data_IF_640294901774
#
_entry.id   IF_640294901774
#
_cell.length_a   1.000
_cell.length_b   1.000
_cell.length_c   1.000
_cell.angle_alpha   90.00
_cell.angle_beta   90.00
_cell.angle_gamma   90.00
#
_symmetry.space_group_name_H-M   'P 1'
#
loop_
_entity.id
_entity.type
_entity.pdbx_description
1 polymer ?
#
# COMPACT_ATOMS: atom_id res chain seq x y z
N UNK A 1 -8.30 -19.11 -33.11
CA UNK A 1 -7.88 -17.56 -31.94
C UNK A 1 -6.80 -18.72 -30.98
N UNK A 2 -6.89 -20.03 -30.28
CA UNK A 2 -5.70 -20.43 -29.08
C UNK A 2 -4.54 -20.96 -30.25
N UNK A 3 -4.69 -21.31 -31.84
CA UNK A 3 -3.25 -20.94 -32.40
C UNK A 3 -2.69 -19.84 -32.42
N UNK A 4 -3.05 -19.11 -32.74
CA UNK A 4 -2.30 -17.93 -32.91
C UNK A 4 -1.91 -16.80 -31.31
N UNK A 5 -2.52 -17.49 -30.16
CA UNK A 5 -2.05 -17.01 -29.19
C UNK A 5 -0.88 -17.80 -28.81
N UNK A 6 -0.78 -19.42 -28.88
CA UNK A 6 0.35 -19.79 -29.32
C UNK A 6 1.30 -19.83 -30.15
N UNK A 7 1.18 -19.17 -30.98
CA UNK A 7 2.20 -18.61 -31.81
C UNK A 7 2.93 -17.19 -31.49
N UNK A 8 2.23 -16.47 -30.71
CA UNK A 8 2.88 -15.49 -30.25
C UNK A 8 3.29 -15.71 -28.83
N UNK A 9 3.30 -16.35 -27.82
CA UNK A 9 3.80 -16.99 -26.76
C UNK A 9 5.09 -17.66 -26.94
N UNK A 10 5.10 -18.52 -28.47
CA UNK A 10 6.64 -18.57 -28.94
C UNK A 10 7.09 -17.64 -29.32
N UNK A 11 7.37 -16.76 -29.22
CA UNK A 11 7.60 -15.30 -29.83
C UNK A 11 8.90 -14.87 -28.95
N UNK A 12 10.26 -14.67 -29.37
CA UNK A 12 11.41 -13.96 -28.52
C UNK A 12 11.17 -12.75 -27.90
N UNK A 13 10.51 -12.34 -28.80
CA UNK A 13 10.12 -10.89 -27.48
C UNK A 13 8.60 -11.05 -27.03
N UNK A 14 7.99 -11.95 -27.32
CA UNK A 14 7.35 -12.65 -25.78
C UNK A 14 8.05 -13.05 -24.77
N UNK A 15 8.89 -13.92 -24.99
CA UNK A 15 9.68 -14.55 -23.86
C UNK A 15 10.22 -13.24 -22.96
N UNK A 16 11.26 -12.62 -23.88
CA UNK A 16 12.10 -11.48 -23.50
C UNK A 16 11.13 -10.52 -22.25
N UNK A 17 10.25 -10.20 -22.63
CA UNK A 17 9.29 -9.33 -22.09
C UNK A 17 8.71 -10.37 -20.65
N UNK A 18 8.50 -11.25 -21.14
CA UNK A 18 7.96 -12.28 -19.91
C UNK A 18 8.89 -12.13 -18.39
N UNK A 19 10.27 -12.38 -19.12
CA UNK A 19 11.46 -12.60 -18.27
C UNK A 19 11.72 -11.49 -17.22
N UNK A 20 11.73 -10.35 -18.41
CA UNK A 20 11.66 -8.78 -17.63
C UNK A 20 11.07 -8.82 -16.77
N UNK A 21 9.69 -9.10 -17.17
CA UNK A 21 7.92 -8.47 -16.22
C UNK A 21 8.72 -8.93 -15.10
N UNK A 22 8.46 -10.32 -14.94
CA UNK A 22 9.10 -11.47 -13.90
C UNK A 22 9.95 -11.30 -12.94
N UNK A 23 11.26 -10.54 -13.15
CA UNK A 23 12.36 -9.76 -12.30
C UNK A 23 11.97 -8.65 -11.90
N UNK A 24 11.47 -7.84 -12.38
CA UNK A 24 11.15 -6.39 -12.08
C UNK A 24 9.60 -7.02 -11.10
N UNK A 25 8.81 -7.68 -10.97
CA UNK A 25 7.78 -7.53 -10.49
C UNK A 25 8.01 -8.23 -9.03
N UNK A 26 9.54 -9.36 -9.38
CA UNK A 26 10.17 -10.07 -7.81
C UNK A 26 10.79 -8.57 -7.26
N UNK A 27 11.36 -7.87 -7.94
CA UNK A 27 12.00 -6.41 -6.78
C UNK A 27 10.83 -5.80 -6.40
N UNK A 28 9.81 -5.66 -6.90
CA UNK A 28 8.88 -4.78 -6.33
C UNK A 28 8.15 -5.45 -5.27
N UNK A 29 7.95 -6.73 -5.36
CA UNK A 29 6.75 -7.66 -4.26
C UNK A 29 6.78 -7.69 -3.19
N UNK A 30 8.06 -7.61 -2.35
CA UNK A 30 8.42 -6.97 -0.64
C UNK A 30 7.68 -5.78 -0.29
N UNK A 31 7.66 -4.52 -1.17
CA UNK A 31 7.39 -3.33 -1.06
C UNK A 31 5.85 -3.71 -1.20
N UNK A 32 5.52 -4.23 -2.34
CA UNK A 32 3.71 -4.36 -2.25
C UNK A 32 3.00 -5.25 -1.39
N UNK A 33 3.67 -6.06 -0.90
CA UNK A 33 3.00 -7.06 0.58
C UNK A 33 2.97 -6.01 1.22
N UNK A 34 4.08 -5.05 1.86
CA UNK A 34 4.12 -4.13 3.16
C UNK A 34 3.26 -3.22 2.78
N UNK A 35 3.01 -2.42 1.79
CA UNK A 35 2.06 -1.41 1.25
C UNK A 35 0.53 -1.82 1.33
N UNK A 36 0.48 -3.53 1.44
CA UNK A 36 -0.81 -3.51 1.25
C UNK A 36 -1.37 -4.06 2.33
N UNK A 37 -0.73 -3.87 3.94
CA UNK A 37 -0.71 -4.55 4.78
C UNK A 37 -1.92 -3.59 5.59
N UNK A 38 -2.93 -3.43 6.64
CA UNK A 38 -3.44 -3.15 7.09
C UNK A 38 -3.11 -2.39 8.21
N UNK A 39 -2.12 -2.65 8.69
CA UNK A 39 -1.20 -2.20 9.99
C UNK A 39 0.41 -1.57 9.44
N UNK A 40 0.06 -0.76 8.71
CA UNK A 40 1.76 -0.39 7.89
C UNK A 40 2.62 0.10 9.34
N UNK A 41 3.99 -0.56 8.85
CA UNK A 41 4.94 -0.04 9.87
C UNK A 41 5.61 1.00 8.80
N UNK A 42 5.79 2.09 8.71
CA UNK A 42 6.18 3.67 7.99
C UNK A 42 7.30 3.21 7.83
N UNK A 43 8.23 2.81 8.79
CA UNK A 43 9.56 2.70 8.60
C UNK A 43 9.87 1.45 8.14
N UNK A 44 9.70 0.42 8.19
CA UNK A 44 9.77 -0.97 7.37
C UNK A 44 9.46 -0.37 5.72
N UNK A 45 8.35 0.07 5.32
CA UNK A 45 8.12 0.73 4.24
C UNK A 45 9.28 1.48 3.40
N UNK A 46 9.59 2.65 4.35
CA UNK A 46 11.03 3.51 4.05
C UNK A 46 11.91 2.34 3.48
N UNK A 47 12.66 1.46 4.42
CA UNK A 47 13.57 1.00 3.86
C UNK A 47 13.44 0.04 2.79
N UNK A 48 12.65 -0.44 2.85
CA UNK A 48 12.26 -1.08 1.27
C UNK A 48 12.37 -0.43 -0.01
N UNK A 49 11.13 0.52 0.14
CA UNK A 49 11.57 1.80 -0.76
C UNK A 49 13.35 1.99 -1.45
N UNK A 50 13.69 1.83 -0.61
CA UNK A 50 15.13 2.76 -0.73
C UNK A 50 15.84 1.67 -0.84
N UNK A 51 16.19 0.47 -0.45
CA UNK A 51 16.22 -0.73 -1.20
C UNK A 51 15.72 -1.44 -2.30
N UNK A 52 14.89 -1.41 -2.59
CA UNK A 52 14.42 -1.45 -3.97
C UNK A 52 14.85 -0.44 -5.38
N UNK A 53 14.75 1.09 -4.91
CA UNK A 53 15.89 2.05 -5.28
C UNK A 53 16.63 1.51 -6.03
N UNK A 54 17.53 1.19 -5.11
CA UNK A 54 19.21 0.57 -5.28
C UNK A 54 19.16 -0.43 -6.00
N UNK A 55 18.26 -1.86 -5.57
CA UNK A 55 18.20 -3.16 -6.98
C UNK A 55 17.64 -2.61 -7.82
N UNK A 56 16.80 -1.93 -8.38
CA UNK A 56 16.22 -1.08 -9.73
C UNK A 56 17.50 -0.52 -10.40
N UNK A 57 18.16 0.37 -9.79
CA UNK A 57 20.16 0.83 -10.05
C UNK A 57 20.44 -0.29 -10.60
N UNK A 58 21.22 -1.30 -9.50
CA UNK A 58 21.82 -2.19 -9.91
C UNK A 58 21.92 -2.98 -10.97
N UNK A 59 20.09 -3.33 -11.04
CA UNK A 59 19.55 -4.30 -12.22
C UNK A 59 19.64 -3.54 -13.48
N UNK A 60 19.48 -1.86 -13.71
CA UNK A 60 19.42 -1.19 -14.75
C UNK A 60 21.16 -1.43 -15.44
N UNK A 61 22.11 -1.21 -14.64
CA UNK A 61 23.58 -1.51 -14.61
C UNK A 61 23.92 -3.01 -15.20
N UNK A 62 23.70 -4.04 -14.11
CA UNK A 62 24.42 -4.96 -14.41
C UNK A 62 23.30 -6.18 -15.10
N UNK A 63 21.74 -5.75 -15.07
CA UNK A 63 21.41 -6.92 -15.23
C UNK A 63 21.09 -7.98 -16.34
N UNK A 64 21.22 -6.78 -17.08
CA UNK A 64 21.14 -7.07 -18.86
C UNK A 64 21.81 -8.48 -19.16
N UNK A 65 22.50 -8.59 -19.04
CA UNK A 65 23.33 -9.93 -19.40
C UNK A 65 22.94 -11.35 -18.54
N UNK A 66 22.35 -10.99 -17.40
CA UNK A 66 21.36 -11.90 -16.74
C UNK A 66 20.09 -12.36 -17.25
N UNK A 67 19.43 -11.05 -17.90
CA UNK A 67 18.04 -11.61 -18.39
C UNK A 67 18.21 -12.45 -19.87
N UNK A 68 19.57 -11.81 -20.58
CA UNK A 68 19.26 -12.64 -21.96
C UNK A 68 19.78 -13.48 -22.12
N UNK A 69 21.01 -14.26 -20.85
CA UNK A 69 21.33 -15.64 -20.75
C UNK A 69 20.13 -16.55 -20.42
N UNK A 70 19.29 -16.13 -19.33
CA UNK A 70 17.73 -16.66 -18.83
C UNK A 70 16.89 -16.86 -20.52
N UNK A 71 17.26 -15.84 -21.14
CA UNK A 71 16.02 -15.71 -22.04
C UNK A 71 16.22 -16.90 -23.00
N UNK A 72 17.53 -16.51 -23.50
CA UNK A 72 18.22 -17.58 -24.24
C UNK A 72 17.98 -18.94 -24.00
N UNK A 73 18.59 -19.03 -22.84
CA UNK A 73 18.04 -20.89 -22.35
C UNK A 73 16.67 -21.41 -22.00
N UNK A 74 15.98 -20.31 -21.86
CA UNK A 74 14.41 -20.97 -22.08
C UNK A 74 13.75 -20.72 -23.40
N UNK A 75 14.40 -20.36 -24.32
CA UNK A 75 14.16 -20.62 -25.80
C UNK A 75 14.47 -21.73 -26.12
N UNK A 76 16.02 -21.89 -26.25
CA UNK A 76 16.89 -23.27 -26.29
C UNK A 76 16.03 -24.34 -25.69
N UNK A 77 15.78 -24.72 -24.37
CA UNK A 77 14.79 -25.61 -24.07
C UNK A 77 13.62 -25.87 -24.53
N UNK A 78 12.92 -25.02 -25.21
CA UNK A 78 11.35 -24.95 -25.12
C UNK A 78 11.25 -24.59 -26.94
N UNK A 79 12.56 -24.53 -27.84
CA UNK A 79 12.48 -24.84 -29.09
C UNK A 79 11.76 -23.86 -29.67
N UNK A 80 12.33 -22.53 -29.52
CA UNK A 80 12.08 -21.01 -29.40
C UNK A 80 13.03 -20.79 -30.36
N UNK A 81 13.03 -20.11 -32.22
CA UNK A 81 14.42 -19.51 -32.06
C UNK A 81 14.84 -18.12 -31.41
N UNK A 82 16.11 -18.80 -31.00
CA UNK A 82 16.80 -17.12 -30.32
C UNK A 82 17.60 -16.44 -31.48
N UNK A 83 17.20 -15.41 -31.07
CA UNK A 83 17.97 -13.84 -32.10
C UNK A 83 19.16 -13.81 -32.06
N UNK A 84 20.02 -13.51 -32.99
CA UNK A 84 20.87 -13.43 -33.38
C UNK A 84 21.41 -11.29 -33.19
N UNK A 85 21.71 -10.93 -31.85
CA UNK A 85 21.96 -9.87 -31.05
C UNK A 85 22.53 -8.69 -31.82
N UNK A 86 23.41 -9.01 -32.98
CA UNK A 86 23.89 -8.27 -34.47
C UNK A 86 23.37 -8.20 -35.11
N UNK A 87 22.08 -8.81 -35.47
CA UNK A 87 21.59 -9.15 -36.51
C UNK A 87 20.48 -7.55 -36.69
N UNK A 88 20.21 -7.30 -38.13
CA UNK A 88 19.45 -5.69 -38.30
C UNK A 88 18.21 -5.50 -38.19
N UNK A 89 17.61 -5.11 -37.67
CA UNK A 89 15.89 -5.18 -37.86
C UNK A 89 15.60 -3.67 -38.32
N UNK A 90 14.15 -3.79 -39.63
CA UNK A 90 13.80 -2.48 -39.52
C UNK A 90 13.13 -2.01 -38.49
N UNK A 91 13.61 -0.42 -38.50
CA UNK A 91 12.42 0.61 -37.45
C UNK A 91 11.20 0.34 -38.27
N UNK A 92 9.85 0.08 -37.51
CA UNK A 92 8.58 0.01 -38.05
C UNK A 92 8.13 1.23 -37.51
N UNK A 93 8.32 2.34 -38.09
CA UNK A 93 8.11 3.75 -37.89
C UNK A 93 7.29 4.01 -39.18
N UNK A 94 6.83 5.03 -38.88
CA UNK A 94 5.55 5.69 -40.00
C UNK A 94 6.03 6.00 -41.53
N UNK A 95 5.52 5.03 -42.04
CA UNK A 95 6.26 4.87 -43.53
C UNK A 95 6.34 6.58 -44.72
N UNK A 96 5.84 8.08 -44.03
CA UNK A 96 6.04 8.81 -44.06
C UNK A 96 7.26 9.39 -44.02
N UNK A 97 7.91 9.52 -42.72
CA UNK A 97 9.44 10.04 -42.63
C UNK A 97 10.47 9.61 -42.28
N UNK A 98 10.58 8.06 -42.80
CA UNK A 98 11.77 7.24 -43.37
C UNK A 98 12.04 7.30 -44.72
N UNK A 99 13.05 8.60 -44.98
CA UNK A 99 13.31 8.41 -45.97
C UNK A 99 14.68 8.09 -46.64
N UNK A 100 15.03 7.64 -44.93
CA UNK A 100 16.40 6.34 -45.02
C UNK A 100 16.37 5.80 -44.00
N UNK A 101 15.78 4.47 -44.62
CA UNK A 101 15.79 3.01 -43.61
C UNK A 101 17.03 2.82 -42.46
N UNK A 102 16.71 3.71 -41.46
CA UNK A 102 17.32 3.49 -40.32
C UNK A 102 16.94 1.66 -39.76
N UNK A 103 18.43 0.73 -39.98
CA UNK A 103 18.05 -0.13 -38.78
C UNK A 103 18.75 0.00 -37.59
N UNK A 104 18.18 -0.93 -36.72
CA UNK A 104 19.10 -1.01 -35.98
C UNK A 104 19.46 -2.34 -35.62
N UNK A 105 20.54 -3.06 -34.57
CA UNK A 105 20.32 -4.03 -33.86
C UNK A 105 19.51 -4.69 -33.49
N UNK A 106 19.48 -6.19 -33.45
CA UNK A 106 18.60 -6.46 -32.39
C UNK A 106 19.01 -5.96 -31.18
N UNK A 107 20.44 -5.79 -30.79
CA UNK A 107 20.46 -5.81 -29.14
C UNK A 107 20.64 -4.05 -29.20
N UNK A 108 20.31 -3.73 -30.03
CA UNK A 108 19.55 -1.64 -29.17
C UNK A 108 18.55 -2.15 -29.05
N UNK A 109 17.78 -2.49 -29.92
CA UNK A 109 16.04 -2.99 -29.65
C UNK A 109 15.80 -3.21 -28.22
N UNK A 110 16.32 -4.51 -27.89
CA UNK A 110 16.17 -5.05 -26.84
C UNK A 110 16.66 -4.11 -25.88
N UNK A 111 17.97 -4.25 -25.87
CA UNK A 111 18.55 -3.34 -25.08
C UNK A 111 18.44 -1.99 -24.07
N UNK A 112 17.89 -1.49 -24.96
CA UNK A 112 17.86 0.13 -25.03
C UNK A 112 16.65 0.75 -25.00
N UNK A 113 15.88 -0.09 -26.37
CA UNK A 113 14.39 0.23 -25.99
C UNK A 113 13.53 -0.24 -25.45
N UNK A 114 13.99 -1.52 -25.13
CA UNK A 114 12.98 -2.41 -24.12
C UNK A 114 13.88 -2.36 -22.62
N UNK A 115 14.88 -2.81 -22.61
CA UNK A 115 15.13 -2.89 -21.19
C UNK A 115 15.53 -1.72 -20.74
N UNK A 116 16.88 -1.11 -20.94
CA UNK A 116 16.63 0.17 -20.22
C UNK A 116 15.95 1.41 -20.17
N UNK A 117 14.99 1.56 -21.34
CA UNK A 117 13.38 2.27 -21.29
C UNK A 117 12.35 1.83 -19.92
N UNK A 118 11.86 0.81 -19.81
CA UNK A 118 10.96 0.12 -19.06
C UNK A 118 11.93 0.44 -17.64
N UNK A 119 13.09 -0.11 -17.68
CA UNK A 119 13.70 0.16 -15.90
C UNK A 119 13.54 1.53 -15.92
N UNK A 120 14.07 2.21 -16.26
CA UNK A 120 14.24 4.08 -16.01
C UNK A 120 12.84 4.80 -16.05
N UNK A 121 12.11 3.70 -16.45
CA UNK A 121 10.17 4.09 -16.18
C UNK A 121 10.04 4.29 -15.05
N UNK A 122 10.24 2.54 -14.43
CA UNK A 122 9.50 2.67 -12.98
C UNK A 122 11.09 3.50 -12.20
N UNK A 123 12.01 3.57 -12.50
CA UNK A 123 12.63 4.11 -11.47
C UNK A 123 12.52 5.66 -11.40
N UNK A 124 12.10 5.93 -12.49
CA UNK A 124 11.49 7.53 -12.43
C UNK A 124 10.11 7.26 -11.88
N UNK A 125 9.34 6.85 -12.07
CA UNK A 125 7.92 6.92 -11.27
C UNK A 125 8.10 6.30 -9.72
N UNK A 126 8.86 5.51 -9.55
CA UNK A 126 9.40 5.98 -8.11
C UNK A 126 9.96 7.21 -7.13
N UNK A 127 10.59 7.59 -8.24
CA UNK A 127 11.17 8.86 -7.57
C UNK A 127 10.19 9.57 -7.82
N UNK A 128 8.91 10.04 -8.62
CA UNK A 128 7.80 10.51 -8.79
C UNK A 128 7.33 10.51 -7.44
N UNK A 129 7.19 9.25 -7.32
CA UNK A 129 5.86 8.78 -6.09
C UNK A 129 6.73 8.90 -4.29
N UNK A 130 7.81 8.84 -4.21
CA UNK A 130 8.58 8.79 -3.19
C UNK A 130 9.97 9.77 -3.24
N UNK A 131 9.20 11.30 -3.39
CA UNK A 131 10.09 12.35 -3.77
C UNK A 131 11.16 12.42 -2.49
N UNK A 132 12.11 13.19 -2.42
CA UNK A 132 13.26 13.52 -1.61
C UNK A 132 12.02 14.14 0.29
N UNK A 133 11.05 14.53 -0.54
CA UNK A 133 10.23 15.78 0.26
C UNK A 133 9.50 14.27 0.56
N UNK A 134 8.44 13.83 0.38
CA UNK A 134 7.89 12.97 0.72
C UNK A 134 8.85 11.75 1.37
N UNK A 135 9.87 11.89 0.94
CA UNK A 135 10.57 10.63 2.42
C UNK A 135 11.15 11.69 3.38
N UNK A 136 11.16 12.93 3.47
CA UNK A 136 11.85 13.20 4.83
C UNK A 136 10.56 13.55 5.22
N UNK A 137 9.25 13.81 5.13
CA UNK A 137 7.97 13.79 5.56
C UNK A 137 7.73 12.64 6.38
N UNK A 138 8.07 11.24 5.55
CA UNK A 138 7.65 10.19 6.50
C UNK A 138 8.69 9.49 7.33
N UNK A 139 9.89 10.35 7.07
CA UNK A 139 10.79 9.94 8.36
C UNK A 139 11.40 10.97 9.39
N UNK A 140 10.38 11.81 9.09
CA UNK A 140 10.33 12.78 10.14
C UNK A 140 8.86 12.11 11.25
N UNK A 141 7.57 11.40 10.10
CA UNK A 141 6.56 10.98 10.93
C UNK A 141 7.18 9.29 11.67
N UNK A 142 8.26 8.61 11.49
CA UNK A 142 8.64 7.45 12.12
C UNK A 142 8.98 8.38 13.28
N UNK A 143 9.83 9.14 13.75
CA UNK A 143 10.07 9.67 14.77
C UNK A 143 9.07 9.90 15.96
N UNK A 144 7.65 9.56 15.48
CA UNK A 144 6.67 9.62 16.51
C UNK A 144 6.19 8.01 17.01
N UNK A 145 6.69 7.05 16.30
CA UNK A 145 6.46 5.93 16.67
C UNK A 145 6.38 5.16 18.20
N UNK A 146 5.73 4.99 18.22
CA UNK A 146 5.63 4.55 19.95
C UNK A 146 6.52 3.18 20.23
N UNK A 147 6.86 2.71 19.31
CA UNK A 147 7.14 1.13 19.63
C UNK A 147 8.74 1.26 19.85
N UNK A 148 9.28 0.11 20.78
CA UNK A 148 10.64 0.56 21.40
C UNK A 148 10.80 1.56 22.54
N UNK A 149 9.80 1.97 22.91
CA UNK A 149 9.49 2.87 23.96
C UNK A 149 9.73 4.16 23.14
N UNK A 150 9.61 4.56 22.04
CA UNK A 150 9.90 5.74 21.33
C UNK A 150 11.63 5.40 20.85
N UNK A 151 11.83 4.44 20.37
CA UNK A 151 13.49 4.40 20.22
C UNK A 151 14.29 5.27 19.11
N UNK A 152 13.07 5.60 18.01
CA UNK A 152 13.24 6.63 17.21
C UNK A 152 13.05 7.94 17.15
N UNK A 153 12.71 8.31 18.29
CA UNK A 153 11.82 10.05 18.87
C UNK A 153 13.16 10.80 18.82
N UNK A 154 12.99 11.93 17.64
CA UNK A 154 13.92 12.84 17.66
C UNK A 154 12.94 14.12 17.54
N UNK A 155 13.30 14.86 18.21
CA UNK A 155 13.31 16.66 18.36
C UNK A 155 13.28 17.38 17.25
N UNK A 156 14.46 17.33 16.29
CA UNK A 156 15.26 18.04 15.56
C UNK A 156 14.22 17.78 13.86
N UNK A 157 13.91 16.52 13.66
CA UNK A 157 13.12 16.11 13.00
C UNK A 157 11.57 16.19 13.42
N UNK A 158 10.76 16.51 14.46
CA UNK A 158 9.76 16.55 14.72
C UNK A 158 9.51 18.09 14.46
N UNK A 159 10.79 19.17 14.85
CA UNK A 159 10.37 20.52 14.30
C UNK A 159 10.33 20.46 13.11
N UNK A 160 11.56 19.93 12.30
CA UNK A 160 11.44 19.72 10.64
C UNK A 160 10.29 19.76 10.29
N UNK A 161 9.19 18.63 10.69
CA UNK A 161 7.95 18.25 9.93
C UNK A 161 7.11 19.28 10.75
N UNK A 162 7.17 20.21 11.58
CA UNK A 162 6.15 21.21 11.85
C UNK A 162 6.82 22.47 10.78
N UNK A 163 7.78 22.73 10.15
CA UNK A 163 8.19 23.44 9.55
C UNK A 163 7.29 23.19 7.93
N UNK A 164 7.47 22.16 7.58
CA UNK A 164 6.63 21.63 6.29
C UNK A 164 4.92 21.55 6.34
N UNK A 165 4.45 22.33 7.59
CA UNK A 165 3.26 22.26 7.91
C UNK A 165 3.15 24.24 8.61
N UNK A 166 3.35 24.71 7.80
CA UNK A 166 3.41 26.74 8.95
C UNK A 166 1.85 26.90 8.73
N UNK A 167 0.71 26.43 8.17
CA UNK A 167 -0.61 26.62 8.20
C UNK A 167 -0.81 26.34 9.43
N UNK A 168 -0.42 25.13 10.10
CA UNK A 168 -0.71 24.72 11.29
C UNK A 168 0.36 24.87 12.28
N UNK A 169 1.17 25.67 12.46
CA UNK A 169 1.94 26.18 13.70
C UNK A 169 2.23 27.11 13.22
N UNK A 170 2.17 28.36 14.13
CA UNK A 170 2.50 29.99 14.40
C UNK A 170 3.86 30.09 14.54
N UNK A 171 4.48 31.14 14.28
CA UNK A 171 5.84 31.56 15.14
C UNK A 171 6.35 31.62 16.51
N UNK A 172 4.99 31.91 17.07
CA UNK A 172 5.10 31.52 18.57
C UNK A 172 4.66 29.88 18.87
N UNK A 173 4.30 29.23 18.24
CA UNK A 173 3.75 27.18 18.38
C UNK A 173 5.62 27.25 18.64
N UNK A 174 6.35 27.60 17.53
CA UNK A 174 7.73 26.84 16.90
C UNK A 174 8.63 27.12 18.50
N UNK A 175 8.45 28.37 19.15
CA UNK A 175 9.24 28.59 20.52
C UNK A 175 9.05 27.63 21.67
N UNK A 176 7.81 26.95 21.74
CA UNK A 176 6.84 26.57 22.73
C UNK A 176 7.49 24.50 22.18
N UNK A 177 6.85 24.42 20.86
CA UNK A 177 7.03 22.88 20.49
C UNK A 177 8.60 21.83 20.75
N UNK A 178 9.83 22.66 20.53
CA UNK A 178 11.00 22.02 21.16
C UNK A 178 10.58 21.58 22.82
N UNK A 179 10.69 22.68 23.51
CA UNK A 179 10.28 22.23 25.26
C UNK A 179 9.38 21.51 25.59
N UNK A 180 8.15 21.21 24.46
CA UNK A 180 7.09 20.63 24.68
C UNK A 180 7.53 19.14 24.25
N UNK A 181 7.99 18.84 23.40
CA UNK A 181 8.74 17.71 22.98
C UNK A 181 9.70 17.02 23.78
N UNK A 182 10.13 17.70 24.20
CA UNK A 182 11.38 17.28 25.26
C UNK A 182 10.64 16.60 26.34
N UNK A 183 9.79 17.39 26.97
CA UNK A 183 9.12 17.36 28.03
C UNK A 183 8.06 15.95 28.17
N UNK A 184 7.40 15.98 26.90
CA UNK A 184 6.29 14.83 26.52
C UNK A 184 7.67 13.57 26.95
N UNK A 185 8.52 13.46 25.73
CA UNK A 185 9.16 12.07 25.69
C UNK A 185 9.58 11.83 26.63
N UNK A 186 10.35 12.97 27.76
CA UNK A 186 10.29 12.05 29.05
C UNK A 186 9.12 11.50 30.04
N UNK A 187 8.15 12.75 30.23
CA UNK A 187 7.06 12.19 30.30
C UNK A 187 6.34 10.76 30.01
N UNK A 188 6.25 10.42 28.53
CA UNK A 188 5.61 9.32 28.48
C UNK A 188 6.54 8.25 28.43
N UNK A 189 8.00 7.97 28.48
CA UNK A 189 8.62 6.80 28.32
C UNK A 189 8.92 6.31 29.61
N UNK A 190 8.43 7.07 30.60
CA UNK A 190 8.30 6.76 32.31
C UNK A 190 6.95 6.61 32.59
N UNK A 191 5.90 6.64 32.03
CA UNK A 191 4.31 6.61 32.25
C UNK A 191 3.94 4.98 31.79
N UNK A 192 3.89 3.96 32.66
CA UNK A 192 3.54 2.75 32.39
C UNK A 192 2.07 2.65 31.50
N UNK A 193 1.28 3.44 31.66
CA UNK A 193 0.44 3.59 30.65
C UNK A 193 0.36 3.90 29.17
N UNK A 194 1.87 3.89 28.84
CA UNK A 194 2.21 3.82 26.94
C UNK A 194 3.11 3.14 27.08
N UNK A 195 3.47 1.69 27.89
CA UNK A 195 4.71 0.58 27.62
C UNK A 195 3.61 -0.54 26.83
N UNK A 196 2.72 -0.43 26.75
CA UNK A 196 1.70 -1.36 25.43
C UNK A 196 1.24 -0.90 24.04
N UNK A 197 1.99 0.66 24.05
CA UNK A 197 1.11 1.33 23.25
C UNK A 197 2.25 0.87 21.84
N UNK A 198 1.47 0.67 20.97
CA UNK A 198 2.38 -0.10 19.39
C UNK A 198 2.25 0.66 18.61
N UNK A 199 1.00 1.71 18.32
CA UNK A 199 0.74 2.02 17.01
C UNK A 199 0.25 3.56 17.54
N UNK A 200 0.64 4.81 16.22
CA UNK A 200 0.09 5.86 16.67
C UNK A 200 -1.15 6.66 16.67
N UNK A 201 -2.43 5.66 16.39
CA UNK A 201 -3.71 5.74 16.61
C UNK A 201 -3.76 5.47 18.05
N UNK A 202 -3.30 3.97 18.46
CA UNK A 202 -3.36 4.16 20.09
C UNK A 202 -2.61 5.24 21.01
N UNK A 203 -1.68 5.34 20.31
CA UNK A 203 -1.34 6.57 21.11
C UNK A 203 -1.92 7.98 21.01
N UNK A 204 -2.64 8.46 19.96
CA UNK A 204 -3.78 9.68 20.22
C UNK A 204 -4.83 9.00 21.18
N UNK A 205 -5.01 7.77 21.13
CA UNK A 205 -6.10 7.57 21.99
C UNK A 205 -5.53 7.72 23.59
N UNK A 206 -4.28 7.26 23.37
CA UNK A 206 -4.15 7.20 25.19
C UNK A 206 -3.45 8.59 25.83
N UNK A 207 -3.60 9.39 24.26
CA UNK A 207 -2.78 10.57 24.97
C UNK A 207 -4.52 11.33 25.30
N UNK A 208 -5.43 11.09 24.93
CA UNK A 208 -6.87 11.70 25.13
C UNK A 208 -7.30 11.21 26.52
N UNK A 209 -7.55 9.97 26.90
CA UNK A 209 -7.60 8.87 27.89
C UNK A 209 -6.86 9.83 29.46
N UNK A 210 -5.56 10.05 28.87
CA UNK A 210 -4.98 10.73 30.30
C UNK A 210 -4.77 12.38 30.02
N UNK A 211 -5.18 12.67 29.41
CA UNK A 211 -5.44 14.34 29.09
C UNK A 211 -4.08 15.10 28.86
N UNK A 212 -3.23 14.00 28.28
CA UNK A 212 -1.54 14.56 28.03
C UNK A 212 -1.96 14.93 26.40
N UNK A 213 -3.43 15.14 25.75
CA UNK A 213 -3.30 15.63 24.78
C UNK A 213 -3.61 17.36 25.13
N UNK A 214 -4.09 17.25 26.08
CA UNK A 214 -4.30 19.20 26.44
C UNK A 214 -2.97 19.82 27.51
N UNK A 215 -2.30 18.81 27.49
CA UNK A 215 -0.96 19.10 28.58
C UNK A 215 0.36 19.57 27.51
N UNK A 216 0.23 18.37 26.14
CA UNK A 216 1.24 18.25 24.99
C UNK A 216 0.44 18.90 23.58
N UNK A 217 -0.12 20.17 24.04
CA UNK A 217 -1.07 20.03 22.58
C UNK A 217 -0.45 20.73 21.36
N UNK A 218 0.86 20.60 21.41
CA UNK A 218 1.57 20.72 19.69
C UNK A 218 2.21 20.06 19.62
N UNK A 219 2.52 18.80 20.48
CA UNK A 219 3.06 17.57 19.87
C UNK A 219 1.52 16.62 19.65
N UNK A 220 0.34 16.40 20.11
CA UNK A 220 -0.79 15.90 20.05
C UNK A 220 -1.03 16.18 18.58
N UNK A 221 -0.82 17.90 17.87
CA UNK A 221 -1.39 18.20 17.04
C UNK A 221 0.21 17.47 15.38
N UNK A 222 1.03 17.42 15.71
CA UNK A 222 2.05 16.62 15.16
C UNK A 222 1.41 15.27 14.67
N UNK A 223 1.08 14.70 16.17
CA UNK A 223 0.50 12.99 15.91
C UNK A 223 -1.09 12.88 15.01
N UNK A 224 -1.60 14.09 15.18
CA UNK A 224 -2.97 14.03 14.43
C UNK A 224 -2.49 14.76 13.12
N UNK A 225 -1.55 15.57 12.38
CA UNK A 225 -1.22 15.79 11.34
C UNK A 225 -0.59 14.12 10.81
N UNK A 226 0.04 13.36 11.80
CA UNK A 226 0.60 12.10 10.82
C UNK A 226 -0.31 10.83 10.68
N UNK A 227 -1.53 11.40 11.37
CA UNK A 227 -2.52 10.58 11.43
C UNK A 227 -3.53 10.63 9.77
N UNK A 228 -3.62 11.92 9.65
CA UNK A 228 -4.48 12.43 8.35
C UNK A 228 -3.18 12.16 6.89
N UNK A 229 -2.30 12.06 6.90
CA UNK A 229 -1.24 11.50 5.83
C UNK A 229 -1.65 9.98 5.34
N UNK A 230 -1.81 9.78 4.17
CA UNK A 230 -2.08 9.33 3.10
C UNK A 230 -0.55 8.02 3.27
N UNK A 231 -0.54 7.33 4.12
CA UNK A 231 0.91 6.54 3.89
C UNK A 231 0.74 5.15 3.12
N UNK A 232 -0.56 4.85 2.39
CA UNK A 232 -0.70 3.80 1.70
C UNK A 232 -2.14 4.05 1.13
N UNK A 233 -2.51 3.66 -0.15
CA UNK A 233 -3.76 3.74 -1.02
C UNK A 233 -4.37 2.81 -1.21
N UNK A 234 -3.47 1.31 -0.59
CA UNK A 234 -4.51 -0.09 -0.71
C UNK A 234 -5.74 0.01 -0.22
N UNK A 235 -5.97 0.90 -0.06
CA UNK A 235 -7.72 1.18 0.34
C UNK A 235 -8.31 1.18 -0.65
N UNK A 236 -7.90 2.00 -1.96
CA UNK A 236 -8.67 2.71 -3.02
C UNK A 236 -8.70 0.88 -3.83
N UNK A 237 -7.63 0.23 -3.80
CA UNK A 237 -7.28 -0.84 -4.72
C UNK A 237 -7.87 -2.05 -4.09
N UNK A 238 -8.34 -2.58 -2.91
CA UNK A 238 -9.84 -3.18 -2.35
C UNK A 238 -10.94 -2.41 -2.72
N UNK A 239 -11.18 -1.50 -2.11
CA UNK A 239 -12.28 -0.63 -3.06
C UNK A 239 -12.51 -1.15 -4.47
N UNK A 240 -11.37 -1.01 -5.48
CA UNK A 240 -11.53 -1.59 -6.78
C UNK A 240 -11.92 -2.86 -7.06
N UNK A 241 -10.93 -3.79 -5.96
CA UNK A 241 -11.26 -5.25 -5.94
C UNK A 241 -13.04 -5.68 -5.51
N UNK A 242 -13.14 -5.53 -4.55
CA UNK A 242 -14.53 -5.17 -3.72
C UNK A 242 -16.04 -4.66 -4.66
N UNK A 243 -15.50 -3.97 -5.69
CA UNK A 243 -16.30 -3.69 -6.52
C UNK A 243 -16.71 -4.32 -8.05
N UNK A 244 -15.85 -5.04 -8.14
CA UNK A 244 -15.86 -6.27 -9.35
C UNK A 244 -16.21 -7.30 -8.36
N UNK A 245 -16.51 -7.53 -7.28
CA UNK A 245 -17.06 -8.46 -6.45
C UNK A 245 -18.77 -8.27 -6.18
N UNK A 246 -19.03 -7.00 -5.39
CA UNK A 246 -20.90 -6.46 -5.26
C UNK A 246 -20.79 -6.48 -7.27
N UNK A 247 -20.40 -5.60 -7.73
CA UNK A 247 -21.15 -5.74 -8.88
C UNK A 247 -20.72 -6.66 -10.48
N UNK A 248 -21.12 -7.63 -10.65
CA UNK A 248 -21.14 -8.69 -11.41
C UNK A 248 -21.99 -8.36 -12.94
N UNK A 249 -21.71 -9.14 -13.91
CA UNK A 249 -22.42 -8.95 -15.16
C UNK A 249 -23.95 -8.79 -14.77
N UNK A 250 -24.44 -9.84 -13.86
CA UNK A 250 -25.94 -10.04 -13.50
C UNK A 250 -26.12 -9.15 -12.43
N UNK A 251 -25.03 -8.08 -11.72
CA UNK A 251 -25.60 -7.29 -11.04
C UNK A 251 -25.49 -5.93 -11.28
N UNK A 252 -24.94 -5.99 -12.73
CA UNK A 252 -24.38 -3.75 -13.35
C UNK A 252 -25.76 -2.91 -12.88
N UNK A 253 -26.42 -3.49 -13.03
CA UNK A 253 -28.45 -2.23 -12.70
C UNK A 253 -28.19 -1.67 -11.44
N UNK A 254 -27.27 -2.10 -11.01
CA UNK A 254 -26.91 -1.29 -9.74
C UNK A 254 -26.90 -0.26 -9.00
N UNK A 255 -27.59 0.59 -8.39
CA UNK A 255 -27.57 2.41 -8.41
C UNK A 255 -26.39 2.40 -6.99
N UNK A 256 -26.14 3.62 -7.33
CA UNK A 256 -24.77 3.62 -6.82
C UNK A 256 -24.82 4.08 -5.05
N UNK A 257 -25.47 4.82 -4.81
CA UNK A 257 -26.14 4.37 -3.39
C UNK A 257 -26.43 2.81 -2.02
N UNK A 258 -26.64 2.43 -3.33
CA UNK A 258 -26.97 0.49 -3.07
C UNK A 258 -25.54 0.13 -2.97
N UNK A 259 -24.76 0.63 -4.24
CA UNK A 259 -23.33 -0.11 -4.29
C UNK A 259 -22.69 0.47 -3.41
N UNK A 260 -22.41 1.88 -2.95
CA UNK A 260 -21.85 2.48 -1.57
C UNK A 260 -22.44 1.47 -0.89
N UNK A 261 -23.79 1.46 -0.37
CA UNK A 261 -23.81 0.69 1.31
C UNK A 261 -23.51 -0.48 1.25
N UNK A 262 -23.30 -1.43 -0.05
CA UNK A 262 -23.27 -2.96 -0.55
C UNK A 262 -20.90 -3.02 -0.31
N UNK A 263 -20.98 -2.13 -0.60
CA UNK A 263 -19.25 -1.96 -0.65
C UNK A 263 -18.50 -1.95 0.77
N UNK A 264 -19.11 -0.99 1.38
CA UNK A 264 -18.87 -0.71 3.14
C UNK A 264 -19.55 -1.80 3.83
N UNK A 265 -20.37 -2.79 3.52
CA UNK A 265 -20.49 -3.59 4.81
C UNK A 265 -19.59 -4.87 4.09
N UNK A 266 -18.90 -4.78 2.57
CA UNK A 266 -18.07 -5.75 2.44
C UNK A 266 -16.68 -5.21 2.79
N UNK A 267 -16.57 -4.25 2.64
CA UNK A 267 -15.00 -4.06 3.06
C UNK A 267 -14.64 -3.59 4.57
N UNK A 268 -15.76 -3.32 5.26
CA UNK A 268 -16.01 -3.50 7.30
C UNK A 268 -16.75 -4.41 7.33
N UNK A 269 -16.28 -5.65 6.85
CA UNK A 269 -16.72 -6.60 6.98
C UNK A 269 -16.37 -7.39 8.58
N UNK A 270 -15.64 -7.02 9.12
CA UNK A 270 -14.93 -7.50 10.64
C UNK A 270 -15.75 -6.39 11.43
N UNK A 271 -15.89 -5.20 11.32
CA UNK A 271 -16.92 -4.31 11.90
C UNK A 271 -18.70 -4.48 12.11
N UNK A 272 -19.21 -4.65 10.78
CA UNK A 272 -20.55 -5.45 10.47
C UNK A 272 -20.69 -7.45 11.67
N UNK A 273 -19.43 -7.86 11.19
CA UNK A 273 -19.79 -9.26 12.27
C UNK A 273 -19.54 -8.90 13.38
N UNK A 274 -19.78 -7.58 14.14
CA UNK A 274 -20.01 -7.42 15.56
C UNK A 274 -21.62 -7.06 15.70
N UNK A 275 -21.82 -6.51 14.69
CA UNK A 275 -23.48 -5.71 14.43
C UNK A 275 -24.47 -7.45 14.82
N UNK A 276 -25.41 -7.30 15.59
CA UNK A 276 -26.07 -7.97 16.27
C UNK A 276 -27.48 -8.70 15.20
N UNK A 277 -27.97 -9.44 14.47
CA UNK A 277 -28.82 -9.17 13.06
C UNK A 277 -30.21 -9.00 14.19
N UNK A 278 -30.54 -8.58 15.05
CA UNK A 278 -31.49 -8.01 16.14
C UNK A 278 -31.23 -6.46 16.07
N UNK A 279 -30.79 -6.42 16.20
CA UNK A 279 -30.11 -4.25 15.71
C UNK A 279 -30.88 -4.14 14.43
N UNK A 280 -30.30 -4.60 13.52
CA UNK A 280 -30.29 -4.42 12.14
C UNK A 280 -31.77 -4.60 11.74
N UNK A 281 -32.44 -5.70 12.54
CA UNK A 281 -33.64 -6.20 11.73
C UNK A 281 -34.78 -4.66 12.58
N UNK A 282 -34.64 -4.85 13.51
CA UNK A 282 -35.07 -3.58 14.42
C UNK A 282 -35.07 -2.47 14.14
N UNK A 283 -33.98 -2.12 13.22
CA UNK A 283 -33.61 -0.67 12.80
C UNK A 283 -34.60 -0.65 11.13
N UNK A 284 -34.15 -1.91 10.60
CA UNK A 284 -35.19 -2.19 9.44
C UNK A 284 -36.64 -1.49 9.51
N UNK A 285 -37.17 -2.58 10.61
CA UNK A 285 -38.57 -2.34 10.91
C UNK A 285 -38.97 -1.02 11.40
N UNK A 286 -38.20 -0.36 11.91
CA UNK A 286 -38.87 1.06 12.26
C UNK A 286 -38.19 2.51 11.17
N UNK A 287 -37.55 2.13 10.36
CA UNK A 287 -37.56 2.52 8.93
C UNK A 287 -38.88 3.17 8.14
N UNK A 288 -39.64 2.58 8.18
CA UNK A 288 -41.18 2.52 7.71
C UNK A 288 -42.32 1.45 8.09
N UNK A 289 -43.24 2.18 8.17
CA UNK A 289 -44.62 1.31 8.54
C UNK A 289 -45.15 -0.11 7.56
N UNK A 290 -44.78 -1.02 7.91
CA UNK A 290 -44.85 -2.34 6.97
C UNK A 290 -45.99 -3.17 7.14
N UNK A 291 -46.61 -3.68 6.30
CA UNK A 291 -48.07 -4.50 6.43
C UNK A 291 -47.62 -5.90 7.09
N UNK A 292 -46.41 -6.00 6.77
CA UNK A 292 -46.07 -7.30 8.04
C UNK A 292 -44.67 -6.92 8.90
N UNK A 293 -44.81 -7.09 10.24
CA UNK A 293 -43.82 -7.42 11.28
C UNK A 293 -43.35 -8.29 11.10
N UNK A 294 -41.40 -8.21 10.85
CA UNK A 294 -41.06 -9.46 11.03
C UNK A 294 -40.99 -10.07 12.44
N UNK A 295 -41.08 -11.46 12.68
CA UNK A 295 -41.45 -12.19 13.81
C UNK A 295 -39.52 -11.79 14.21
N UNK A 296 -39.72 -11.51 16.05
CA UNK A 296 -38.34 -11.38 16.48
C UNK A 296 -37.44 -12.57 16.46
N UNK A 297 -36.65 -12.57 16.27
CA UNK A 297 -35.33 -13.88 16.38
C UNK A 297 -35.16 -14.13 17.57
N UNK A 298 -35.68 -15.76 17.22
CA UNK A 298 -35.25 -16.58 18.82
C UNK A 298 -34.00 -17.06 19.15
N UNK A 299 -33.96 -15.76 20.74
CA UNK A 299 -32.22 -16.46 20.94
C UNK A 299 -32.64 -18.02 21.61
N UNK A 300 -31.06 -18.51 20.44
CA UNK A 300 -30.97 -19.98 21.11
C UNK A 300 -30.25 -19.57 22.71
N UNK A 301 -31.58 -19.68 23.74
CA UNK A 301 -30.77 -19.68 24.89
C UNK A 301 -29.26 -21.03 25.04
N UNK A 302 -28.17 -20.19 25.18
CA UNK A 302 -26.60 -20.75 25.31
C UNK A 302 -27.32 -21.92 26.65
N UNK A 303 -27.22 -23.16 26.41
CA UNK A 303 -27.21 -24.62 27.54
C UNK A 303 -26.56 -24.34 28.96
N UNK A 304 -26.87 -23.61 29.87
CA UNK A 304 -26.30 -23.44 31.17
C UNK A 304 -26.36 -24.87 31.43
N UNK A 305 -24.58 -25.68 31.36
CA UNK A 305 -24.88 -26.69 31.93
C UNK A 305 -24.33 -26.87 33.52
N UNK A 306 -25.67 -26.85 34.19
CA UNK A 306 -25.40 -27.32 35.79
C UNK A 306 -24.98 -28.47 35.87
N UNK A 307 -23.80 -28.46 36.17
CA UNK A 307 -23.01 -28.95 37.33
C UNK A 307 -23.62 -29.44 38.35
N UNK A 308 -24.55 -30.02 38.84
CA UNK A 308 -24.87 -30.29 40.22
C UNK A 308 -23.61 -31.81 40.73
N UNK A 309 -23.25 -31.08 41.97
CA UNK A 309 -22.09 -31.56 43.02
C UNK A 309 -22.92 -32.57 43.34
N UNK A 310 -22.65 -33.67 43.51
CA UNK A 310 -23.52 -35.49 44.07
C UNK A 310 -21.82 -35.23 44.83
N UNK A 311 -22.33 -34.96 46.43
CA UNK A 311 -21.50 -35.62 47.62
C UNK A 311 -22.20 -37.17 47.37
N UNK A 312 -20.98 -38.04 47.92
CA UNK A 312 -20.81 -39.02 48.55
C UNK A 312 -19.58 -39.90 48.77
#
# INVERSE_FOLDING_TARGET
>A
MARGLIDRMNDYEFVFALHLMKYLLGITNDLSLVLQQRDQNIVQAMSLIDTMKSQLQDFREEGWQIILDEVNNFCELNMIPVIDMEDSIAIRGNARRSRRGQTITNFHHYRVEIFCEVVDLIIQEMNNRFSEVSTELLSCITCLDPKSSFSQFNVQKLLRLADLYPEDFSSNDYLYLESQLRNYIYNVQRDPQFSEVEDLGSLAQQMVKTGKNTVFPLVYRLIQLALVLPVATASVERVFSAMNIVKTDLRNKMGDEWMNDCLVVYIEKDIFATIENEQILQRFQRMKTRRMQLPPLRYSSATTTNTSSVNQ
#
